data_IF_550109392082
#
_entry.id   IF_550109392082
#
_cell.length_a   1.000
_cell.length_b   1.000
_cell.length_c   1.000
_cell.angle_alpha   90.00
_cell.angle_beta   90.00
_cell.angle_gamma   90.00
#
_symmetry.space_group_name_H-M   'P 1'
#
loop_
_entity.id
_entity.type
_entity.pdbx_description
1 polymer ?
#
# COMPACT_ATOMS: atom_id res chain seq x y z
N UNK A 1 -42.45 -0.82 -20.04
CA UNK A 1 -42.33 -0.60 -18.67
C UNK A 1 -41.53 -1.12 -17.93
N UNK A 2 -40.41 -0.01 -17.65
CA UNK A 2 -39.12 -0.36 -17.36
C UNK A 2 -39.43 -0.12 -15.54
N UNK A 3 -39.14 -1.06 -14.83
CA UNK A 3 -38.87 -1.15 -13.48
C UNK A 3 -38.32 -0.63 -13.26
N UNK A 4 -38.13 0.51 -11.97
CA UNK A 4 -36.75 1.46 -11.15
C UNK A 4 -35.97 0.64 -10.31
N UNK A 5 -34.84 -0.19 -10.76
CA UNK A 5 -34.47 -0.76 -9.95
C UNK A 5 -33.62 -0.28 -8.37
N UNK A 6 -34.28 0.86 -7.82
CA UNK A 6 -34.43 1.21 -6.22
C UNK A 6 -35.67 0.86 -5.93
N UNK A 7 -36.34 0.15 -6.53
CA UNK A 7 -38.11 0.27 -5.95
C UNK A 7 -38.08 -1.29 -4.96
N UNK A 8 -36.75 -1.72 -4.66
CA UNK A 8 -37.00 -3.10 -4.61
C UNK A 8 -35.70 -3.09 -2.99
N UNK A 9 -35.55 -2.30 -1.99
CA UNK A 9 -34.91 -2.43 -0.86
C UNK A 9 -35.76 -3.13 0.16
N UNK A 10 -35.59 -4.52 0.70
CA UNK A 10 -36.65 -4.98 1.58
C UNK A 10 -36.54 -4.04 2.92
N UNK A 11 -37.73 -3.75 3.12
CA UNK A 11 -38.06 -3.15 4.26
C UNK A 11 -38.03 -4.09 5.70
N UNK A 12 -37.77 -5.01 5.77
CA UNK A 12 -37.32 -6.30 6.74
C UNK A 12 -35.90 -6.87 6.47
N UNK A 13 -34.99 -5.99 7.17
CA UNK A 13 -33.69 -6.72 7.97
C UNK A 13 -34.11 -6.31 9.37
N UNK A 14 -34.92 -7.28 9.86
CA UNK A 14 -34.73 -7.95 10.98
C UNK A 14 -33.99 -8.40 11.27
N UNK A 15 -32.87 -7.72 12.33
CA UNK A 15 -31.69 -8.57 13.25
C UNK A 15 -30.66 -8.85 12.36
N UNK A 16 -29.81 -7.75 11.55
CA UNK A 16 -28.64 -7.80 11.46
C UNK A 16 -27.69 -6.58 12.44
N UNK A 17 -27.45 -7.41 13.20
CA UNK A 17 -26.44 -6.44 14.39
C UNK A 17 -25.90 -5.43 13.93
N UNK A 18 -26.91 -4.27 14.22
CA UNK A 18 -27.13 -2.75 14.00
C UNK A 18 -25.83 -2.28 14.21
N UNK A 19 -24.54 -2.59 13.97
CA UNK A 19 -23.39 -1.83 14.16
C UNK A 19 -22.67 -1.54 13.07
N UNK A 20 -23.57 -0.09 12.67
CA UNK A 20 -23.10 0.62 11.92
C UNK A 20 -21.02 1.19 12.12
N UNK A 21 -20.65 1.57 11.09
CA UNK A 21 -18.92 2.09 11.28
C UNK A 21 -19.26 3.07 11.98
N UNK A 22 -20.01 3.41 12.49
CA UNK A 22 -20.72 4.83 12.86
C UNK A 22 -20.64 4.99 14.66
N UNK A 23 -20.96 3.32 15.21
CA UNK A 23 -21.43 3.04 16.42
C UNK A 23 -20.36 2.54 16.62
N UNK A 24 -19.28 2.20 16.06
CA UNK A 24 -17.94 1.76 16.50
C UNK A 24 -17.31 2.99 17.36
N UNK A 25 -17.61 3.23 18.58
CA UNK A 25 -16.33 3.90 19.27
C UNK A 25 -15.42 2.56 20.35
N UNK A 26 -15.14 1.40 18.90
CA UNK A 26 -14.37 0.27 19.42
C UNK A 26 -12.80 0.67 19.38
N UNK A 27 -12.06 1.65 20.23
CA UNK A 27 -11.05 1.83 20.21
C UNK A 27 -10.25 0.87 19.99
N UNK A 28 -10.15 0.20 19.95
CA UNK A 28 -10.16 -1.30 19.06
C UNK A 28 -9.95 -1.76 17.68
N UNK A 29 -10.98 -1.07 16.97
CA UNK A 29 -10.94 -1.23 15.67
C UNK A 29 -10.37 -0.08 15.47
N UNK A 30 -10.44 0.86 15.49
CA UNK A 30 -10.26 1.99 15.17
C UNK A 30 -7.98 2.45 15.43
N UNK A 31 -7.56 1.69 16.14
CA UNK A 31 -6.49 1.05 16.38
C UNK A 31 -5.98 -0.38 15.51
N UNK A 32 -6.41 -1.09 14.96
CA UNK A 32 -6.39 -1.71 14.22
C UNK A 32 -6.15 -1.20 12.50
N UNK A 33 -7.19 0.04 12.06
CA UNK A 33 -7.24 0.88 10.91
C UNK A 33 -5.83 1.49 11.20
N UNK A 34 -5.97 2.33 12.04
CA UNK A 34 -4.26 2.57 12.07
C UNK A 34 -3.47 2.02 12.02
N UNK A 35 -2.98 0.78 12.54
CA UNK A 35 -1.98 -0.18 12.55
C UNK A 35 -1.70 -0.55 11.16
N UNK A 36 -2.57 -0.84 10.55
CA UNK A 36 -2.98 -1.07 8.62
C UNK A 36 -2.21 -0.16 8.03
N UNK A 37 -3.05 1.22 8.33
CA UNK A 37 -2.27 2.35 7.38
C UNK A 37 -0.86 2.83 7.74
N UNK A 38 -0.33 2.79 9.44
CA UNK A 38 0.45 2.83 9.40
C UNK A 38 1.62 1.98 8.62
N UNK A 39 1.43 0.43 8.58
CA UNK A 39 2.23 -0.65 8.58
C UNK A 39 2.58 -0.67 6.50
N UNK A 40 1.19 -0.33 6.04
CA UNK A 40 1.31 -0.06 4.46
C UNK A 40 2.02 1.46 4.24
N UNK A 41 2.24 2.64 5.32
CA UNK A 41 3.60 3.56 4.87
C UNK A 41 4.59 3.07 5.41
N UNK A 42 4.80 1.99 6.61
CA UNK A 42 6.40 1.50 6.31
C UNK A 42 6.23 0.70 5.40
N UNK A 43 6.09 -0.05 5.05
CA UNK A 43 6.50 -1.17 3.46
C UNK A 43 6.69 0.02 2.36
N UNK A 44 6.14 0.97 2.45
CA UNK A 44 6.11 2.18 1.14
C UNK A 44 7.26 2.50 1.42
N UNK A 45 7.96 3.10 2.53
CA UNK A 45 9.03 3.64 2.58
C UNK A 45 10.23 2.95 2.43
N UNK A 46 10.26 1.45 2.97
CA UNK A 46 11.04 0.09 2.74
C UNK A 46 11.47 0.26 1.66
N UNK A 47 10.41 0.09 0.73
CA UNK A 47 10.55 -0.24 -0.74
C UNK A 47 10.83 0.96 -1.36
N UNK A 48 10.77 2.26 -1.00
CA UNK A 48 11.58 3.46 -1.55
C UNK A 48 13.07 3.39 -1.28
N UNK A 49 13.35 2.72 -0.01
CA UNK A 49 15.02 2.24 0.31
C UNK A 49 15.39 1.07 -0.29
N UNK A 50 15.13 0.28 -1.16
CA UNK A 50 15.66 -0.59 -1.23
C UNK A 50 15.58 -0.61 -2.78
N UNK A 51 14.76 0.37 -3.39
CA UNK A 51 15.24 0.80 -4.75
C UNK A 51 16.63 1.46 -4.28
N UNK A 52 16.85 2.58 -3.47
CA UNK A 52 17.39 3.25 -3.92
C UNK A 52 18.96 2.69 -3.39
N UNK A 53 19.05 2.04 -2.26
CA UNK A 53 20.09 0.75 -2.22
C UNK A 53 20.87 0.48 -3.44
N UNK A 54 19.74 -0.86 -4.37
CA UNK A 54 19.78 -0.53 -5.62
C UNK A 54 20.50 0.12 -6.23
N UNK A 55 19.86 1.33 -6.72
CA UNK A 55 20.44 2.02 -7.46
C UNK A 55 22.21 2.33 -7.33
N UNK A 56 22.26 2.60 -5.69
CA UNK A 56 23.57 2.98 -5.11
C UNK A 56 24.70 2.14 -5.43
N UNK A 57 23.94 0.60 -5.52
CA UNK A 57 25.08 -0.65 -5.65
C UNK A 57 25.37 -0.19 -6.97
N UNK A 58 24.54 -0.44 -7.92
CA UNK A 58 24.44 -0.44 -9.48
C UNK A 58 25.50 0.29 -10.03
N UNK A 59 25.64 1.94 -9.50
CA UNK A 59 26.45 2.94 -9.49
C UNK A 59 27.93 2.45 -8.97
N UNK A 60 27.97 1.98 -8.13
CA UNK A 60 29.15 1.95 -6.99
C UNK A 60 29.58 0.34 -8.13
N UNK A 61 28.93 -0.56 -8.34
CA UNK A 61 29.42 -1.82 -9.41
C UNK A 61 30.02 -0.73 -10.98
N UNK A 62 29.72 -0.01 -11.51
CA UNK A 62 30.10 0.57 -12.84
C UNK A 62 31.59 0.84 -12.72
N UNK A 63 31.63 2.32 -10.97
CA UNK A 63 32.42 2.96 -11.12
C UNK A 63 33.21 2.16 -10.40
N UNK A 64 33.62 1.21 -9.95
CA UNK A 64 34.48 -0.32 -9.85
C UNK A 64 34.80 -0.67 -11.35
N UNK A 65 34.26 -1.43 -11.90
CA UNK A 65 34.65 -1.71 -13.49
C UNK A 65 35.02 -0.99 -14.27
N UNK A 66 34.79 0.68 -14.16
CA UNK A 66 35.27 1.23 -15.10
C UNK A 66 36.97 1.71 -14.65
N UNK A 67 37.28 1.26 -13.31
CA UNK A 67 38.46 1.67 -12.69
C UNK A 67 39.49 0.45 -13.17
N UNK A 68 38.97 -1.28 -13.10
CA UNK A 68 39.12 -2.40 -13.42
C UNK A 68 39.65 -2.80 -15.24
N UNK A 69 39.19 -2.01 -16.03
CA UNK A 69 38.47 -2.10 -17.04
C UNK A 69 38.36 -0.91 -18.18
N UNK A 70 39.80 -0.67 -18.93
CA UNK A 70 39.74 0.68 -19.03
C UNK A 70 38.92 0.72 -21.04
N UNK A 71 38.65 -0.45 -20.98
CA UNK A 71 37.42 -0.51 -22.24
C UNK A 71 36.10 -0.86 -21.84
N UNK A 72 36.15 -0.47 -20.66
CA UNK A 72 34.42 -0.85 -20.12
C UNK A 72 33.76 1.04 -20.49
N UNK A 73 32.92 0.78 -20.79
CA UNK A 73 31.96 2.17 -20.73
C UNK A 73 30.68 2.33 -19.98
N UNK A 74 30.62 2.83 -18.83
CA UNK A 74 29.45 2.85 -18.17
C UNK A 74 28.36 3.15 -18.80
N UNK A 75 26.76 2.78 -18.27
CA UNK A 75 25.64 2.46 -19.12
C UNK A 75 24.70 3.41 -18.58
N UNK A 76 24.88 3.76 -17.18
CA UNK A 76 24.36 4.85 -16.18
C UNK A 76 24.53 6.34 -16.75
#
# INVERSE_FOLDING_TARGET
MSEDPTEHIPDDIEDTDSTTLDDLEDDELLDEYYSCVHHLGVCAAEGQIDNQQQSEEQIIREKIRGRMDDDYTPTF
#
